data_IF_304472701818
#
_entry.id   IF_304472701818
#
_cell.length_a   1.000
_cell.length_b   1.000
_cell.length_c   1.000
_cell.angle_alpha   90.00
_cell.angle_beta   90.00
_cell.angle_gamma   90.00
#
_symmetry.space_group_name_H-M   'P 1'
#
loop_
_entity.id
_entity.type
_entity.pdbx_description
1 polymer ?
#
# COMPACT_ATOMS: atom_id res chain seq x y z
N UNK A 1 18.10 -11.70 -16.31
CA UNK A 1 17.06 -11.16 -16.71
C UNK A 1 17.29 -9.80 -17.51
N UNK A 2 17.87 -8.73 -18.64
CA UNK A 2 18.07 -7.95 -19.17
C UNK A 2 17.24 -7.03 -18.58
N UNK A 3 17.72 -6.34 -17.84
CA UNK A 3 16.79 -4.84 -17.85
C UNK A 3 16.04 -4.24 -18.31
N UNK A 4 14.69 -3.62 -17.85
CA UNK A 4 13.77 -3.30 -19.32
C UNK A 4 14.34 -1.58 -19.89
N UNK A 5 13.83 -1.78 -20.83
CA UNK A 5 14.72 -0.62 -22.08
C UNK A 5 14.20 0.51 -21.14
N UNK A 6 14.27 1.94 -21.07
CA UNK A 6 14.33 3.48 -20.86
C UNK A 6 12.75 3.75 -20.91
N UNK A 7 11.87 3.91 -21.11
CA UNK A 7 10.97 5.00 -21.77
C UNK A 7 11.44 6.22 -22.84
N UNK A 8 10.66 6.42 -23.52
CA UNK A 8 10.64 7.07 -24.70
C UNK A 8 11.52 8.86 -24.38
N UNK A 9 10.00 9.42 -23.40
CA UNK A 9 10.49 10.16 -22.59
C UNK A 9 12.03 10.68 -21.65
N UNK A 10 12.15 9.67 -21.03
CA UNK A 10 13.59 9.38 -20.51
C UNK A 10 14.38 9.49 -21.68
N UNK A 11 14.61 8.28 -22.47
CA UNK A 11 15.46 8.63 -23.76
C UNK A 11 16.03 10.07 -24.43
N UNK A 12 14.68 10.83 -24.62
CA UNK A 12 14.82 12.07 -25.13
C UNK A 12 15.66 12.97 -24.50
N UNK A 13 15.28 12.83 -22.97
CA UNK A 13 15.56 13.86 -21.90
C UNK A 13 16.84 13.77 -21.85
N UNK A 14 17.51 12.55 -21.62
CA UNK A 14 19.10 11.89 -21.27
C UNK A 14 20.00 12.39 -22.91
N UNK A 15 19.14 12.64 -23.85
CA UNK A 15 20.29 12.69 -25.32
C UNK A 15 21.17 11.87 -25.07
N UNK A 16 21.31 10.49 -24.98
CA UNK A 16 21.96 9.57 -24.99
C UNK A 16 21.17 8.33 -25.32
N UNK A 17 21.67 8.38 -26.82
CA UNK A 17 21.00 7.09 -27.77
C UNK A 17 21.57 6.58 -28.68
N UNK A 18 21.38 5.54 -29.16
CA UNK A 18 21.88 5.09 -30.07
C UNK A 18 20.95 4.88 -30.82
N UNK A 19 19.82 5.08 -30.80
CA UNK A 19 18.30 4.70 -31.12
C UNK A 19 18.18 5.77 -32.43
N UNK A 20 17.62 5.39 -33.53
CA UNK A 20 17.34 6.21 -34.57
C UNK A 20 15.86 6.76 -34.19
N UNK A 21 15.65 8.16 -34.93
CA UNK A 21 14.59 8.33 -35.36
C UNK A 21 12.64 7.73 -35.34
N UNK A 22 13.14 6.55 -36.45
CA UNK A 22 12.55 5.77 -36.93
C UNK A 22 12.10 4.76 -35.55
N UNK A 23 13.08 4.26 -34.92
CA UNK A 23 13.18 3.21 -33.67
C UNK A 23 12.20 4.26 -32.22
N UNK A 24 12.67 5.22 -32.12
CA UNK A 24 12.19 5.76 -30.97
C UNK A 24 10.43 6.23 -31.28
N UNK A 25 10.24 6.33 -32.29
CA UNK A 25 8.79 6.52 -32.58
C UNK A 25 8.15 5.23 -33.06
N UNK A 26 8.58 3.80 -33.37
CA UNK A 26 8.24 3.08 -32.91
C UNK A 26 8.30 2.83 -31.89
N UNK A 27 8.72 2.83 -30.96
CA UNK A 27 8.91 2.53 -29.06
C UNK A 27 7.74 3.17 -28.33
N UNK A 28 7.88 4.95 -29.05
CA UNK A 28 6.45 5.39 -28.54
C UNK A 28 5.21 5.46 -28.84
N UNK A 29 4.68 4.47 -30.21
CA UNK A 29 3.58 3.95 -30.34
C UNK A 29 3.21 2.74 -29.93
N UNK A 30 4.31 1.92 -29.66
CA UNK A 30 4.23 0.76 -28.68
C UNK A 30 4.02 1.03 -27.18
N UNK A 31 5.07 2.22 -26.77
CA UNK A 31 4.28 2.58 -25.09
C UNK A 31 3.10 3.02 -24.83
N UNK A 32 2.50 3.90 -26.01
CA UNK A 32 1.12 4.47 -26.24
C UNK A 32 -0.09 3.33 -26.26
N UNK A 33 0.28 2.51 -27.17
CA UNK A 33 -0.25 0.79 -26.98
C UNK A 33 -0.65 -0.02 -26.26
N UNK A 34 0.07 0.43 -25.02
CA UNK A 34 -0.06 -0.22 -23.42
C UNK A 34 -0.97 0.62 -22.59
N UNK A 35 -1.39 2.04 -23.37
CA UNK A 35 -2.00 2.47 -22.24
C UNK A 35 -3.64 2.08 -22.74
N UNK A 36 -4.58 1.89 -21.90
CA UNK A 36 -6.20 1.96 -21.89
C UNK A 36 -6.84 3.60 -23.32
N UNK A 37 -6.09 4.53 -22.65
CA UNK A 37 -6.34 5.88 -22.84
C UNK A 37 -7.76 6.36 -22.19
N UNK A 38 -8.64 5.77 -21.76
CA UNK A 38 -9.74 5.89 -20.45
C UNK A 38 -9.08 6.11 -19.47
N UNK A 39 -9.83 6.99 -18.49
CA UNK A 39 -9.52 6.79 -16.75
C UNK A 39 -10.45 6.01 -16.41
N UNK A 40 -9.95 5.52 -14.93
CA UNK A 40 -10.24 4.36 -13.82
C UNK A 40 -11.75 4.89 -13.49
N UNK A 41 -12.87 3.41 -13.44
CA UNK A 41 -13.89 3.93 -12.87
C UNK A 41 -14.12 2.90 -11.30
N UNK A 42 -14.69 3.82 -10.69
CA UNK A 42 -15.07 3.40 -9.24
C UNK A 42 -16.10 2.25 -9.53
N UNK A 43 -15.90 1.11 -8.77
CA UNK A 43 -16.65 -0.36 -9.13
C UNK A 43 -18.07 0.27 -7.77
N UNK A 44 -18.83 -0.27 -8.00
CA UNK A 44 -19.90 -0.46 -7.16
C UNK A 44 -19.64 -1.06 -5.69
N UNK A 45 -18.89 -1.37 -5.01
CA UNK A 45 -18.54 -2.43 -3.97
C UNK A 45 -17.95 -1.04 -3.41
N UNK A 46 -16.70 0.30 -4.06
CA UNK A 46 -16.00 0.68 -3.64
C UNK A 46 -16.86 2.04 -3.14
N UNK A 47 -17.97 2.32 -4.15
CA UNK A 47 -19.03 3.16 -3.79
C UNK A 47 -19.93 3.35 -2.20
N UNK A 48 -20.20 1.89 -2.33
CA UNK A 48 -21.11 1.69 -1.07
C UNK A 48 -20.26 1.13 0.05
N UNK A 49 -18.87 1.02 0.18
CA UNK A 49 -18.03 1.38 1.49
C UNK A 49 -17.62 2.86 1.71
N UNK A 50 -18.23 3.32 2.38
CA UNK A 50 -17.45 5.16 2.72
C UNK A 50 -16.15 5.18 3.16
N UNK A 51 -15.83 4.13 3.31
CA UNK A 51 -14.05 4.16 3.41
C UNK A 51 -13.20 4.05 2.43
N UNK A 52 -13.48 3.39 1.59
CA UNK A 52 -13.05 3.13 0.66
C UNK A 52 -13.38 3.78 -0.66
N UNK A 53 -14.64 4.60 -1.02
CA UNK A 53 -15.18 5.96 -1.55
C UNK A 53 -14.27 7.12 -1.20
N UNK A 54 -13.64 7.14 0.22
CA UNK A 54 -12.98 8.68 -0.06
C UNK A 54 -11.61 8.03 -0.21
N UNK A 55 -10.94 7.02 -0.33
CA UNK A 55 -9.56 6.49 -0.57
C UNK A 55 -9.52 6.53 -2.13
N UNK A 56 -11.05 6.36 -2.26
CA UNK A 56 -10.86 6.20 -3.71
C UNK A 56 -10.57 7.39 -4.51
N UNK A 57 -11.29 8.61 -3.61
CA UNK A 57 -11.60 10.07 -4.39
C UNK A 57 -9.40 10.64 -4.11
N UNK A 58 -9.52 10.25 -3.31
CA UNK A 58 -7.92 11.05 -2.78
C UNK A 58 -6.81 10.31 -4.00
N UNK A 59 -7.05 9.00 -4.21
CA UNK A 59 -6.17 8.32 -5.05
C UNK A 59 -6.52 8.77 -6.27
N UNK A 60 -7.27 8.66 -7.20
CA UNK A 60 -8.31 9.45 -8.39
C UNK A 60 -7.48 10.77 -8.46
N UNK A 61 -7.57 11.87 -7.52
CA UNK A 61 -7.13 13.01 -7.47
C UNK A 61 -5.75 12.76 -8.13
N UNK A 62 -4.54 12.14 -6.69
CA UNK A 62 -3.10 12.09 -7.21
C UNK A 62 -3.25 11.65 -8.57
N UNK A 63 -3.60 10.14 -9.18
CA UNK A 63 -3.32 9.94 -10.42
C UNK A 63 -3.73 10.63 -11.82
N UNK A 64 -5.12 11.61 -11.71
CA UNK A 64 -5.29 12.40 -12.51
C UNK A 64 -3.99 13.96 -12.23
N UNK A 65 -3.54 14.36 -11.88
CA UNK A 65 -2.49 15.35 -11.59
C UNK A 65 -1.19 14.96 -11.93
N UNK A 66 -0.94 13.68 -11.90
CA UNK A 66 0.35 12.90 -12.49
C UNK A 66 0.35 12.74 -13.94
N UNK A 67 -0.87 12.36 -14.77
CA UNK A 67 -1.15 11.86 -15.57
C UNK A 67 -0.87 10.31 -15.78
N UNK A 68 -1.30 9.57 -14.83
CA UNK A 68 -1.57 8.42 -15.08
C UNK A 68 -2.86 7.45 -14.38
N UNK A 69 -4.06 8.91 -14.60
CA UNK A 69 -5.26 8.04 -14.35
C UNK A 69 -5.19 7.16 -15.91
N UNK A 70 -4.98 6.41 -15.97
CA UNK A 70 -5.42 5.16 -16.86
C UNK A 70 -6.21 4.01 -16.42
N UNK A 71 -7.01 3.88 -17.33
CA UNK A 71 -7.67 2.39 -16.99
C UNK A 71 -7.20 0.94 -16.77
N UNK A 72 -5.95 1.00 -17.42
CA UNK A 72 -5.09 0.09 -16.53
C UNK A 72 -5.29 -0.34 -15.63
N UNK A 73 -5.16 0.45 -14.65
CA UNK A 73 -5.19 0.34 -13.33
C UNK A 73 -6.51 0.16 -12.46
N UNK A 74 -7.47 0.42 -13.12
CA UNK A 74 -8.71 0.09 -12.78
C UNK A 74 -9.22 -0.66 -11.39
N UNK A 75 -8.47 -1.85 -11.98
CA UNK A 75 -8.92 -3.27 -10.80
C UNK A 75 -8.03 -2.99 -9.51
N UNK A 76 -6.81 -2.56 -10.01
CA UNK A 76 -5.85 -2.36 -8.86
C UNK A 76 -6.57 -1.75 -7.95
N UNK A 77 -6.74 -0.49 -8.52
CA UNK A 77 -7.13 1.35 -7.28
C UNK A 77 -8.41 0.71 -6.57
N UNK A 78 -9.13 -0.32 -7.19
CA UNK A 78 -10.58 -0.26 -6.92
C UNK A 78 -10.59 -1.54 -5.52
N UNK A 79 -9.48 -2.65 -5.70
CA UNK A 79 -9.24 -3.63 -4.85
C UNK A 79 -8.36 -2.73 -3.81
N UNK A 80 -7.54 -2.01 -3.94
CA UNK A 80 -6.92 -1.49 -2.81
C UNK A 80 -7.55 -0.72 -2.11
N UNK A 81 -8.51 -0.04 -2.54
CA UNK A 81 -9.64 0.98 -1.41
C UNK A 81 -10.25 0.03 -0.73
N UNK A 82 -10.80 -0.82 -1.21
CA UNK A 82 -11.74 -2.12 -0.29
C UNK A 82 -10.98 -2.85 0.74
N UNK A 83 -9.73 -3.04 0.33
CA UNK A 83 -8.43 -3.84 1.30
C UNK A 83 -8.22 -3.26 2.42
N UNK A 84 -8.32 -1.95 2.21
CA UNK A 84 -7.71 -0.71 3.15
C UNK A 84 -8.70 -0.26 3.37
N UNK A 85 -9.86 -0.66 3.53
CA UNK A 85 -11.52 -0.28 4.11
C UNK A 85 -11.52 -1.74 5.47
N UNK A 86 -10.97 -2.32 4.86
CA UNK A 86 -11.28 -4.04 5.46
C UNK A 86 -10.17 -3.39 6.60
N UNK A 87 -8.84 -3.22 6.52
CA UNK A 87 -7.94 -3.36 7.39
C UNK A 87 -8.35 -2.34 8.35
N UNK A 88 -8.95 -1.16 7.80
CA UNK A 88 -9.31 0.05 9.46
C UNK A 88 -10.35 -0.83 10.16
N UNK A 89 -11.25 -1.39 9.36
CA UNK A 89 -12.63 -2.05 10.48
C UNK A 89 -12.02 -3.75 11.10
N UNK A 90 -11.26 -4.38 10.65
CA UNK A 90 -10.27 -4.73 11.72
C UNK A 90 -10.08 -4.40 12.56
N UNK A 91 -8.84 -3.48 12.24
CA UNK A 91 -8.45 -2.60 13.57
C UNK A 91 -8.88 -2.11 14.62
N UNK A 92 -10.19 -1.32 13.68
CA UNK A 92 -11.44 -0.75 14.82
C UNK A 92 -12.28 -1.70 15.93
N UNK A 93 -12.54 -3.29 15.30
CA UNK A 93 -12.89 -4.16 15.90
C UNK A 93 -11.85 -5.04 16.74
N UNK A 94 -10.98 -4.66 16.51
CA UNK A 94 -9.31 -5.26 17.66
C UNK A 94 -10.19 -4.79 18.82
N UNK A 95 -9.78 -3.10 18.40
CA UNK A 95 -9.57 -1.98 19.64
C UNK A 95 -11.38 -2.12 20.36
N UNK A 96 -12.44 -2.86 19.82
CA UNK A 96 -13.27 -2.90 20.55
C UNK A 96 -13.26 -4.22 21.48
N UNK A 97 -12.79 -5.29 20.99
CA UNK A 97 -12.66 -6.31 21.70
C UNK A 97 -11.79 -6.26 22.64
N UNK A 98 -10.14 -5.77 22.19
CA UNK A 98 -9.49 -5.22 23.74
C UNK A 98 -10.61 -4.35 24.48
N UNK A 99 -10.88 -3.67 24.52
CA UNK A 99 -12.32 -2.50 25.28
C UNK A 99 -13.20 -3.58 26.10
N UNK A 100 -13.95 -4.51 25.35
CA UNK A 100 -14.47 -5.29 25.77
C UNK A 100 -14.12 -6.59 27.01
N UNK A 101 -12.55 -6.90 26.56
CA UNK A 101 -11.83 -8.08 27.50
C UNK A 101 -11.59 -7.01 28.65
N UNK A 102 -11.28 -5.64 28.71
CA UNK A 102 -10.88 -5.01 30.06
C UNK A 102 -12.14 -4.69 31.00
N UNK A 103 -13.40 -4.45 30.14
CA UNK A 103 -14.46 -4.37 30.75
C UNK A 103 -14.97 -5.81 31.79
N UNK A 104 -15.01 -7.25 30.75
CA UNK A 104 -15.12 -8.76 31.48
C UNK A 104 -14.01 -8.92 32.64
N UNK A 105 -12.83 -8.44 32.59
CA UNK A 105 -11.95 -8.59 33.53
C UNK A 105 -12.21 -7.51 34.99
N UNK A 106 -12.60 -6.64 34.54
CA UNK A 106 -12.91 -5.86 35.72
C UNK A 106 -14.39 -6.20 36.59
N UNK A 107 -15.34 -6.96 35.43
CA UNK A 107 -17.03 -6.81 35.49
C UNK A 107 -16.72 -8.71 36.49
N UNK A 108 -15.75 -9.19 36.08
CA UNK A 108 -15.20 -10.15 36.53
C UNK A 108 -14.42 -10.28 38.47
N UNK A 109 -13.41 -9.25 38.16
CA UNK A 109 -13.06 -9.22 40.12
C UNK A 109 -13.76 -8.40 40.51
N UNK A 110 -14.59 -7.66 40.63
CA UNK A 110 -15.76 -6.56 41.28
C UNK A 110 -16.93 -7.49 41.47
N UNK A 111 -17.55 -8.12 40.60
CA UNK A 111 -19.13 -8.88 40.72
C UNK A 111 -18.78 -10.39 41.05
N UNK A 112 -17.71 -11.09 40.41
CA UNK A 112 -17.73 -12.60 40.89
C UNK A 112 -16.73 -12.87 41.76
N UNK A 113 -15.44 -12.60 41.90
CA UNK A 113 -14.48 -12.84 42.63
C UNK A 113 -14.92 -11.88 44.45
N UNK A 114 -15.70 -10.94 44.23
CA UNK A 114 -16.17 -10.34 45.43
C UNK A 114 -16.60 -11.09 46.79
N UNK A 115 -17.77 -12.01 46.09
CA UNK A 115 -18.56 -12.94 47.35
C UNK A 115 -18.53 -14.34 46.92
N UNK A 116 -17.03 -14.45 46.50
CA UNK A 116 -16.52 -16.24 46.33
C UNK A 116 -16.15 -16.53 47.92
N UNK A 117 -15.57 -17.69 48.17
CA UNK A 117 -14.70 -18.84 49.28
C UNK A 117 -13.55 -19.26 48.34
N UNK A 118 -12.59 -18.72 49.34
CA UNK A 118 -11.26 -18.82 48.74
C UNK A 118 -11.09 -20.00 47.67
N UNK A 119 -11.39 -21.10 47.91
CA UNK A 119 -11.56 -22.39 47.41
C UNK A 119 -11.95 -22.01 46.11
N UNK A 120 -13.18 -21.84 46.23
CA UNK A 120 -14.15 -21.69 44.88
C UNK A 120 -13.32 -20.13 43.90
N UNK A 121 -12.87 -19.24 44.45
CA UNK A 121 -12.33 -18.26 44.03
C UNK A 121 -11.06 -19.03 42.68
N UNK A 122 -10.41 -19.84 43.52
CA UNK A 122 -8.98 -20.47 42.78
C UNK A 122 -9.73 -21.10 41.34
N UNK A 123 -10.65 -21.77 41.51
CA UNK A 123 -10.85 -22.84 40.09
C UNK A 123 -11.68 -21.71 39.16
N UNK A 124 -12.39 -20.71 39.90
CA UNK A 124 -12.90 -19.85 38.80
C UNK A 124 -12.09 -18.79 38.11
N UNK A 125 -11.01 -18.62 39.09
CA UNK A 125 -9.91 -17.76 38.28
C UNK A 125 -8.68 -18.66 37.54
N UNK A 126 -8.72 -19.75 37.22
CA UNK A 126 -8.49 -20.92 36.57
C UNK A 126 -9.14 -20.54 35.20
N UNK A 127 -10.31 -21.18 35.26
CA UNK A 127 -11.48 -21.21 34.06
C UNK A 127 -11.34 -20.09 33.10
N UNK A 128 -11.41 -18.49 34.03
CA UNK A 128 -11.91 -17.59 33.73
C UNK A 128 -10.58 -17.03 32.54
N UNK A 129 -9.01 -17.47 33.28
CA UNK A 129 -7.65 -17.03 32.75
C UNK A 129 -7.79 -18.11 31.22
N UNK A 130 -8.44 -19.14 31.27
CA UNK A 130 -8.18 -19.92 30.47
C UNK A 130 -8.82 -19.56 29.10
N UNK A 131 -10.14 -18.78 29.13
CA UNK A 131 -11.07 -18.50 28.45
C UNK A 131 -10.94 -16.85 28.03
N UNK A 132 -10.10 -15.83 28.92
CA UNK A 132 -9.03 -15.10 28.38
C UNK A 132 -8.00 -15.34 26.97
N UNK A 133 -7.19 -16.28 27.81
CA UNK A 133 -6.55 -16.85 26.35
C UNK A 133 -6.82 -17.09 25.24
N UNK A 134 -7.99 -17.83 25.37
CA UNK A 134 -8.28 -18.07 24.12
C UNK A 134 -8.81 -17.00 23.26
N UNK A 135 -9.77 -16.03 23.80
CA UNK A 135 -9.74 -14.62 23.10
C UNK A 135 -8.93 -14.35 22.70
N UNK A 136 -7.64 -13.94 23.60
CA UNK A 136 -6.37 -13.47 22.75
C UNK A 136 -5.50 -13.54 21.91
N UNK A 137 -5.34 -15.20 22.41
CA UNK A 137 -5.28 -16.19 21.06
C UNK A 137 -5.81 -15.95 19.67
N UNK A 138 -7.02 -15.27 20.00
CA UNK A 138 -8.13 -14.77 18.54
C UNK A 138 -7.55 -13.89 18.18
N UNK A 139 -7.39 -12.78 19.10
CA UNK A 139 -6.71 -11.17 18.69
C UNK A 139 -5.56 -11.40 17.68
N UNK A 140 -4.46 -12.48 18.52
CA UNK A 140 -3.25 -12.58 17.88
C UNK A 140 -4.04 -12.98 16.16
N UNK A 141 -4.49 -13.83 15.75
CA UNK A 141 -4.72 -14.00 14.74
C UNK A 141 -5.58 -13.10 13.63
N UNK A 142 -6.06 -12.09 14.52
CA UNK A 142 -6.70 -11.08 13.84
C UNK A 142 -5.57 -10.55 13.34
N UNK A 143 -4.66 -9.97 13.84
CA UNK A 143 -3.51 -9.14 14.09
C UNK A 143 -2.56 -9.56 12.40
N UNK A 144 -2.32 -11.31 12.54
CA UNK A 144 -1.75 -11.71 11.83
C UNK A 144 -2.51 -11.62 10.15
N UNK A 145 -3.50 -11.21 10.26
CA UNK A 145 -4.39 -11.59 9.12
C UNK A 145 -4.40 -9.79 8.74
N UNK A 146 -4.45 -8.83 9.63
CA UNK A 146 -4.08 -7.63 9.19
C UNK A 146 -2.95 -7.42 8.46
N UNK A 147 -1.90 -8.02 9.14
CA UNK A 147 -0.12 -7.87 8.60
C UNK A 147 -0.19 -8.06 7.30
N UNK A 148 -0.99 -9.35 6.89
CA UNK A 148 -0.78 -9.90 5.51
C UNK A 148 -1.48 -8.67 4.10
N UNK A 149 -2.84 -8.61 4.97
CA UNK A 149 -2.89 -7.00 4.39
C UNK A 149 -2.50 -6.45 3.99
N UNK A 150 -1.45 -5.69 4.98
CA UNK A 150 -1.17 -4.27 4.48
C UNK A 150 0.48 -4.92 3.88
N UNK A 151 0.88 -6.26 4.16
CA UNK A 151 1.77 -6.41 3.14
C UNK A 151 1.43 -6.55 1.97
N UNK A 152 0.20 -7.19 1.37
CA UNK A 152 -0.28 -7.02 0.24
C UNK A 152 -0.43 -5.17 -0.60
N UNK A 153 -1.12 -4.61 1.03
CA UNK A 153 -0.99 -2.85 -0.23
C UNK A 153 0.30 -2.43 -0.18
N UNK A 154 1.46 -2.92 0.91
CA UNK A 154 2.46 -2.54 0.16
C UNK A 154 3.11 -2.76 -0.76
N UNK A 155 2.95 -4.13 -1.05
CA UNK A 155 3.33 -4.86 -2.59
C UNK A 155 2.31 -3.97 -3.82
N UNK A 156 1.13 -3.48 -3.53
CA UNK A 156 0.05 -3.01 -4.32
C UNK A 156 0.87 -1.54 -5.26
N UNK A 157 1.44 -0.92 -3.43
CA UNK A 157 1.98 0.32 -4.27
C UNK A 157 3.44 0.61 -4.60
N UNK A 158 3.91 -0.50 -4.38
CA UNK A 158 5.53 -0.62 -5.00
C UNK A 158 5.14 -0.59 -6.59
N UNK A 159 4.36 -1.49 -6.96
CA UNK A 159 4.17 -2.08 -8.21
C UNK A 159 3.46 -0.28 -9.36
N UNK A 160 2.13 -0.28 -8.42
CA UNK A 160 1.58 0.59 -8.88
C UNK A 160 1.67 2.20 -9.16
N UNK A 161 3.20 2.30 -8.64
CA UNK A 161 3.80 3.62 -8.48
C UNK A 161 3.23 4.60 -7.17
N UNK A 162 2.88 4.03 -6.84
CA UNK A 162 2.65 4.92 -5.15
C UNK A 162 3.49 4.99 -4.05
N UNK A 163 4.46 4.55 -4.27
CA UNK A 163 5.34 4.97 -3.37
C UNK A 163 6.88 5.81 -3.83
N UNK A 164 7.10 6.96 -2.98
CA UNK A 164 8.52 7.54 -3.82
C UNK A 164 9.50 6.49 -4.33
N UNK A 165 10.11 5.95 -3.85
CA UNK A 165 10.76 4.58 -4.46
C UNK A 165 10.32 4.00 -5.89
N UNK A 166 9.31 4.01 -5.89
CA UNK A 166 8.82 3.61 -7.14
C UNK A 166 8.17 4.87 -8.42
N UNK A 167 8.15 5.87 -7.86
CA UNK A 167 8.36 7.16 -8.55
C UNK A 167 9.54 7.31 -8.94
N UNK A 168 10.60 7.87 -7.90
CA UNK A 168 12.08 7.92 -8.26
C UNK A 168 12.62 6.93 -9.37
N UNK A 169 12.29 5.79 -9.55
CA UNK A 169 12.73 4.70 -10.54
C UNK A 169 12.34 5.29 -11.88
N UNK A 170 11.38 6.09 -12.16
CA UNK A 170 10.98 6.30 -13.50
C UNK A 170 11.67 7.81 -13.35
N UNK A 171 12.10 8.47 -13.09
CA UNK A 171 13.00 9.73 -12.95
C UNK A 171 14.82 9.39 -13.10
N UNK A 172 14.96 9.70 -14.54
CA UNK A 172 16.63 9.47 -14.92
C UNK A 172 16.81 10.81 -13.67
N UNK A 173 18.20 10.00 -13.50
CA UNK A 173 19.89 10.59 -12.59
C UNK A 173 20.26 11.65 -13.88
N UNK A 174 20.36 12.68 -12.93
CA UNK A 174 20.74 13.97 -13.82
C UNK A 174 22.03 13.91 -14.56
N UNK A 175 22.27 14.59 -15.66
CA UNK A 175 23.08 14.42 -16.49
C UNK A 175 24.19 14.98 -16.30
N UNK A 176 25.14 13.75 -15.89
CA UNK A 176 26.67 14.39 -15.94
C UNK A 176 26.86 15.58 -16.36
N UNK A 177 27.30 16.34 -15.89
CA UNK A 177 27.87 18.09 -16.63
C UNK A 177 29.22 17.20 -17.57
N UNK A 178 28.89 17.52 -18.55
CA UNK A 178 30.13 17.07 -19.65
C UNK A 178 31.40 17.67 -18.80
N UNK A 179 32.11 16.89 -18.34
CA UNK A 179 33.79 17.83 -18.31
C UNK A 179 34.10 18.79 -19.46
N UNK A 180 33.83 20.10 -19.33
CA UNK A 180 34.22 20.72 -20.58
C UNK A 180 35.60 19.97 -21.30
N UNK A 181 35.53 19.94 -21.98
CA UNK A 181 36.78 19.38 -22.41
C UNK A 181 37.98 20.47 -22.78
N UNK A 182 38.07 21.60 -22.42
CA UNK A 182 39.03 22.13 -22.25
C UNK A 182 39.18 22.43 -20.78
N UNK A 183 38.61 22.16 -19.74
CA UNK A 183 38.76 21.81 -18.35
C UNK A 183 39.82 20.75 -17.42
N UNK A 184 39.00 19.47 -18.79
CA UNK A 184 40.25 18.40 -18.82
C UNK A 184 41.66 18.87 -19.17
N UNK A 185 41.72 19.41 -20.53
CA UNK A 185 42.89 19.59 -21.15
C UNK A 185 44.11 20.48 -20.28
N UNK A 186 43.40 21.16 -19.18
CA UNK A 186 44.01 23.05 -18.59
C UNK A 186 44.70 21.78 -17.50
N UNK A 187 43.72 20.70 -16.94
CA UNK A 187 43.84 19.86 -15.80
C UNK A 187 44.98 19.00 -15.82
N UNK A 188 45.16 18.93 -17.20
CA UNK A 188 46.51 17.36 -17.18
C UNK A 188 47.56 17.92 -17.77
N UNK A 189 48.20 19.39 -17.66
CA UNK A 189 49.21 19.32 -17.50
C UNK A 189 49.96 20.14 -16.41
#
# INVERSE_FOLDING_TARGET
MARPSKPVSVIQMEKKSHRTKKELASRKRAEDQMLAGDKIRKFPEVRENRKASMEWDRITEILDRIDKNDRTYETVINRYCLMLAECRDMEKLKKTIEKSIKNLIKAFKEQVLAEVSPTEKAELLINFTEQMYKMSATLIKYDREIEKKRAMLLAIEKESGMTLAAMLRTIPKEPEKAANPLLEALNSG
#
